data_IF_058752225777
#
_entry.id   IF_058752225777
#
_cell.length_a   1.000
_cell.length_b   1.000
_cell.length_c   1.000
_cell.angle_alpha   90.00
_cell.angle_beta   90.00
_cell.angle_gamma   90.00
#
_symmetry.space_group_name_H-M   'P 1'
#
loop_
_entity.id
_entity.type
_entity.pdbx_description
1 polymer ?
#
# COMPACT_ATOMS: atom_id res chain seq x y z
N UNK A 1 21.54 -25.47 -4.11
CA UNK A 1 20.19 -25.08 -4.06
C UNK A 1 20.87 -23.42 -3.23
N UNK A 2 20.52 -22.40 -3.26
CA UNK A 2 20.41 -21.35 -1.84
C UNK A 2 19.71 -21.10 -1.26
N UNK A 3 19.98 -22.03 -0.12
CA UNK A 3 19.01 -21.71 0.85
C UNK A 3 18.05 -20.25 1.17
N UNK A 4 17.03 -19.71 0.76
CA UNK A 4 16.54 -18.31 0.68
C UNK A 4 16.25 -18.48 2.14
N UNK A 5 16.97 -17.89 2.93
CA UNK A 5 16.62 -17.23 4.02
C UNK A 5 15.69 -16.53 4.45
N UNK A 6 15.52 -17.75 5.49
CA UNK A 6 14.15 -17.28 5.98
C UNK A 6 14.37 -16.07 6.97
N UNK A 7 13.19 -14.97 6.42
CA UNK A 7 13.27 -13.65 7.03
C UNK A 7 13.04 -13.80 8.43
N UNK A 8 13.59 -13.56 9.41
CA UNK A 8 12.66 -14.27 10.88
C UNK A 8 12.22 -12.93 11.07
N UNK A 9 11.03 -13.03 11.46
CA UNK A 9 9.90 -11.94 11.24
C UNK A 9 9.70 -11.37 13.17
N UNK A 10 10.33 -12.57 14.27
CA UNK A 10 10.68 -12.13 15.02
C UNK A 10 12.18 -11.06 15.39
N UNK A 11 12.95 -10.70 14.35
CA UNK A 11 13.91 -10.16 14.37
C UNK A 11 13.62 -8.94 13.90
N UNK A 12 13.09 -8.58 12.69
CA UNK A 12 11.89 -7.51 12.29
C UNK A 12 10.81 -6.89 13.35
N UNK A 13 10.42 -7.43 13.98
CA UNK A 13 9.19 -7.09 15.17
C UNK A 13 10.11 -6.16 16.06
N UNK A 14 11.63 -6.81 16.97
CA UNK A 14 12.29 -6.75 17.56
C UNK A 14 12.97 -5.07 16.78
N UNK A 15 13.68 -4.77 16.26
CA UNK A 15 14.10 -3.93 15.31
C UNK A 15 12.81 -2.67 15.23
N UNK A 16 11.44 -2.94 14.70
CA UNK A 16 10.83 -1.95 14.51
C UNK A 16 10.38 -1.35 16.08
N UNK A 17 10.36 -2.11 17.18
CA UNK A 17 10.15 -1.82 18.38
C UNK A 17 11.56 -0.81 19.06
N UNK A 18 12.57 -1.55 18.59
CA UNK A 18 13.60 -0.04 18.49
C UNK A 18 13.74 0.87 17.91
N UNK A 19 13.12 1.36 16.97
CA UNK A 19 13.11 2.25 16.48
C UNK A 19 11.54 2.90 16.78
N UNK A 20 10.85 2.71 17.13
CA UNK A 20 9.86 2.84 17.63
C UNK A 20 10.24 3.93 18.99
N UNK A 21 10.75 3.27 19.87
CA UNK A 21 11.28 3.54 21.38
C UNK A 21 12.53 4.24 21.41
N UNK A 22 13.03 4.30 20.02
CA UNK A 22 13.78 5.86 20.24
C UNK A 22 13.42 7.17 19.56
N UNK A 23 11.44 6.57 19.68
CA UNK A 23 10.93 8.02 19.54
C UNK A 23 10.53 8.39 18.05
N UNK A 24 10.21 7.14 16.66
CA UNK A 24 10.37 7.32 15.81
C UNK A 24 9.14 6.42 15.30
N UNK A 25 7.65 6.90 16.00
CA UNK A 25 6.46 6.03 15.65
C UNK A 25 6.41 5.15 14.13
N UNK A 26 6.32 4.00 13.93
CA UNK A 26 5.87 3.39 12.44
C UNK A 26 4.49 4.14 11.99
N UNK A 27 4.24 4.50 11.08
CA UNK A 27 3.12 5.11 10.38
C UNK A 27 3.00 4.21 8.84
N UNK A 28 3.30 3.60 8.67
CA UNK A 28 3.36 2.64 7.53
C UNK A 28 4.38 1.57 7.50
N UNK A 29 4.24 0.78 6.14
CA UNK A 29 4.96 -0.43 6.30
C UNK A 29 6.28 -0.33 6.45
N UNK A 30 7.01 0.56 6.02
CA UNK A 30 8.53 1.00 6.15
C UNK A 30 9.32 2.08 6.39
N UNK A 31 8.34 3.18 6.48
CA UNK A 31 8.53 4.54 7.36
C UNK A 31 8.32 4.87 9.04
N UNK A 32 9.29 5.30 9.80
CA UNK A 32 8.61 5.85 11.00
C UNK A 32 9.67 7.16 10.81
N UNK A 33 9.09 7.82 11.89
CA UNK A 33 9.51 9.30 12.31
C UNK A 33 7.77 10.39 13.45
N UNK A 34 8.68 11.77 13.36
CA UNK A 34 7.95 11.89 14.31
C UNK A 34 6.60 13.00 13.12
N UNK A 35 7.20 12.89 11.86
CA UNK A 35 6.51 13.94 10.11
C UNK A 35 6.00 12.79 9.33
N UNK A 36 5.14 12.37 9.26
CA UNK A 36 4.61 11.97 8.23
C UNK A 36 5.07 12.47 6.93
N UNK A 37 5.53 11.73 5.95
CA UNK A 37 5.59 12.03 4.79
C UNK A 37 4.31 12.71 3.59
N UNK A 38 3.59 13.24 3.53
CA UNK A 38 2.97 14.01 2.55
C UNK A 38 2.83 13.45 1.28
N UNK A 39 4.37 13.16 0.64
CA UNK A 39 4.10 12.53 -0.84
C UNK A 39 3.60 11.26 -0.49
N UNK A 40 4.34 10.10 0.46
CA UNK A 40 4.42 9.24 0.69
C UNK A 40 2.42 8.99 0.98
N UNK A 41 1.92 9.61 1.84
CA UNK A 41 0.41 9.72 1.98
C UNK A 41 -0.45 9.91 0.80
N UNK A 42 -0.36 10.66 -0.25
CA UNK A 42 -0.68 10.62 -1.34
C UNK A 42 -0.77 9.60 -2.35
N UNK A 43 0.09 8.25 -2.19
CA UNK A 43 0.18 7.32 -2.83
C UNK A 43 -0.81 6.54 -1.92
N UNK A 44 -0.89 6.30 -0.59
CA UNK A 44 -1.59 5.69 0.22
C UNK A 44 -2.89 5.91 0.26
N UNK A 45 -3.37 7.51 -0.36
CA UNK A 45 -4.55 7.80 -0.19
C UNK A 45 -5.14 7.40 -1.66
N UNK A 46 -4.23 6.23 -2.36
CA UNK A 46 -4.66 6.31 -3.67
C UNK A 46 -4.68 8.02 -4.61
N UNK A 47 -4.47 9.26 -4.50
CA UNK A 47 -4.62 9.82 -4.99
C UNK A 47 -3.80 10.50 -6.31
N UNK A 48 -4.29 11.12 -7.30
CA UNK A 48 -3.94 11.49 -8.26
C UNK A 48 -2.13 11.72 -8.33
N UNK A 49 -1.51 11.46 -9.14
CA UNK A 49 -0.12 11.96 -8.74
C UNK A 49 0.23 12.25 -10.88
N UNK A 50 1.43 12.71 -11.43
CA UNK A 50 2.12 12.89 -12.36
C UNK A 50 3.22 11.95 -12.30
N UNK A 51 3.93 11.44 -12.76
CA UNK A 51 5.54 10.80 -12.98
C UNK A 51 6.49 12.01 -13.91
N UNK A 52 7.30 12.32 -13.53
CA UNK A 52 8.36 13.15 -14.48
C UNK A 52 9.78 12.77 -14.42
N UNK A 53 10.06 12.23 -15.93
CA UNK A 53 11.34 11.72 -15.71
C UNK A 53 11.15 10.19 -16.69
N UNK A 54 12.30 9.76 -17.10
CA UNK A 54 11.93 8.31 -17.87
C UNK A 54 11.63 7.65 -16.88
N UNK A 55 11.05 6.50 -17.23
CA UNK A 55 10.33 5.52 -15.89
C UNK A 55 9.63 5.74 -15.05
N UNK A 56 8.98 7.29 -14.52
CA UNK A 56 8.39 7.72 -13.87
C UNK A 56 6.93 7.47 -13.87
N UNK A 57 5.91 6.57 -13.63
CA UNK A 57 4.99 6.19 -13.64
C UNK A 57 3.65 7.60 -13.15
N UNK A 58 2.88 8.13 -13.52
CA UNK A 58 1.95 8.88 -12.84
C UNK A 58 1.00 7.97 -12.80
N UNK A 59 -0.13 8.33 -12.42
CA UNK A 59 -1.50 7.99 -12.10
C UNK A 59 -2.26 8.71 -12.12
N UNK A 60 -3.90 8.49 -12.66
CA UNK A 60 -5.10 9.62 -12.66
C UNK A 60 -5.87 9.21 -12.87
N UNK A 61 -7.22 8.94 -12.09
CA UNK A 61 -8.13 8.25 -11.43
C UNK A 61 -8.19 6.31 -11.83
N UNK A 62 -8.75 6.39 -13.05
CA UNK A 62 -8.61 5.00 -13.46
C UNK A 62 -7.36 4.39 -14.31
N UNK A 63 -6.09 5.52 -14.73
CA UNK A 63 -4.71 5.06 -15.44
C UNK A 63 -3.71 5.43 -14.87
N UNK A 64 -2.99 4.68 -15.44
CA UNK A 64 -1.45 4.55 -15.26
C UNK A 64 -1.04 4.93 -16.63
N UNK A 65 0.12 5.98 -16.59
CA UNK A 65 0.50 6.43 -17.72
C UNK A 65 2.27 6.34 -17.56
N UNK A 66 3.13 5.34 -18.49
CA UNK A 66 4.75 5.06 -18.60
C UNK A 66 4.83 5.21 -19.77
N UNK A 67 5.71 6.83 -19.02
CA UNK A 67 6.79 6.88 -20.10
C UNK A 67 7.83 5.96 -20.51
N UNK A 68 8.68 6.38 -21.50
CA UNK A 68 9.81 5.71 -21.84
C UNK A 68 10.64 5.21 -20.55
N UNK A 69 11.01 4.01 -20.11
CA UNK A 69 12.63 3.35 -19.21
C UNK A 69 13.29 3.92 -19.57
N UNK A 70 13.72 3.53 -20.70
CA UNK A 70 15.00 3.73 -21.68
C UNK A 70 15.35 5.72 -21.30
N UNK A 71 16.36 6.10 -20.80
CA UNK A 71 16.91 7.15 -21.14
C UNK A 71 17.22 7.99 -22.33
N UNK A 72 17.52 7.31 -23.51
CA UNK A 72 17.63 8.10 -24.81
C UNK A 72 16.26 7.91 -25.63
N UNK A 73 15.54 7.34 -25.15
CA UNK A 73 14.01 7.54 -25.88
C UNK A 73 13.08 8.54 -25.37
N UNK A 74 13.67 8.26 -23.75
CA UNK A 74 13.07 9.34 -22.90
C UNK A 74 13.00 11.02 -23.85
N UNK A 75 14.71 10.94 -23.70
CA UNK A 75 15.21 12.14 -24.43
C UNK A 75 14.45 12.82 -25.60
N UNK A 76 14.64 11.85 -26.35
CA UNK A 76 14.06 11.97 -27.88
C UNK A 76 12.29 11.89 -28.10
N UNK A 77 11.39 11.38 -27.30
CA UNK A 77 9.99 12.02 -27.26
C UNK A 77 9.76 11.75 -25.76
N UNK A 78 10.16 13.06 -24.83
CA UNK A 78 9.24 13.14 -23.38
C UNK A 78 7.66 13.27 -23.39
N UNK A 79 7.02 13.41 -24.09
CA UNK A 79 5.52 13.21 -24.02
C UNK A 79 4.92 11.47 -24.07
N UNK A 80 5.64 10.97 -24.88
CA UNK A 80 5.00 9.42 -25.01
C UNK A 80 4.98 9.35 -23.66
N UNK A 81 3.91 8.27 -24.21
CA UNK A 81 3.31 7.49 -22.74
C UNK A 81 2.42 6.35 -22.96
N UNK A 82 2.75 4.91 -22.85
CA UNK A 82 2.07 4.16 -22.93
C UNK A 82 1.08 4.09 -21.54
N UNK A 83 -0.62 3.54 -21.86
CA UNK A 83 -1.61 4.14 -21.10
C UNK A 83 -2.15 2.44 -20.41
N UNK A 84 -2.47 2.30 -19.32
CA UNK A 84 -3.21 1.27 -18.65
C UNK A 84 -4.14 1.60 -18.26
N UNK A 85 -5.28 0.82 -18.70
CA UNK A 85 -6.55 1.11 -18.02
C UNK A 85 -7.02 0.04 -16.95
N UNK A 86 -7.13 0.67 -15.29
CA UNK A 86 -7.34 0.04 -14.45
C UNK A 86 -8.78 -0.12 -14.04
N UNK A 87 -9.29 -1.80 -13.69
CA UNK A 87 -10.54 -1.92 -13.66
C UNK A 87 -10.88 -1.26 -12.34
N UNK A 88 -12.01 -1.66 -12.30
CA UNK A 88 -12.60 -1.21 -10.64
C UNK A 88 -12.46 -2.10 -9.95
N UNK A 89 -12.10 -2.90 -10.19
CA UNK A 89 -11.68 -4.30 -9.48
C UNK A 89 -10.37 -4.45 -8.70
N UNK A 90 -9.57 -3.86 -9.65
CA UNK A 90 -7.93 -3.39 -9.67
C UNK A 90 -8.00 -2.33 -8.41
N UNK A 91 -8.82 -1.46 -9.08
CA UNK A 91 -8.68 -0.24 -8.12
C UNK A 91 -9.48 -0.43 -6.66
N UNK A 92 -10.21 -1.10 -6.79
CA UNK A 92 -10.64 -1.45 -5.11
C UNK A 92 -9.49 -2.75 -4.05
N UNK A 93 -8.69 -3.48 -5.06
CA UNK A 93 -7.90 -4.00 -4.37
C UNK A 93 -6.38 -3.34 -4.14
N UNK A 94 -6.00 -2.46 -4.76
CA UNK A 94 -5.05 -2.01 -4.56
C UNK A 94 -5.55 -0.63 -3.65
N UNK A 95 -6.70 0.25 -2.93
CA UNK A 95 -7.32 0.62 -2.12
C UNK A 95 -7.19 -0.28 -0.52
N UNK A 96 -7.80 -1.57 -0.81
CA UNK A 96 -7.23 -2.38 -0.14
C UNK A 96 -6.16 -2.80 0.91
N UNK A 97 -4.35 -3.25 -0.28
CA UNK A 97 -3.68 -2.93 0.18
C UNK A 97 -2.92 -2.03 0.55
N UNK A 98 -3.08 -0.68 -0.42
CA UNK A 98 -2.60 0.40 0.28
C UNK A 98 -3.16 1.16 2.02
N UNK A 99 -4.65 0.97 1.42
CA UNK A 99 -4.79 1.10 3.52
C UNK A 99 -4.45 0.22 4.09
N UNK A 100 -4.21 -1.11 4.21
CA UNK A 100 -3.60 -1.97 5.62
C UNK A 100 -2.10 -1.99 5.33
N UNK A 101 -1.68 -1.41 4.75
CA UNK A 101 0.06 -0.71 4.67
C UNK A 101 0.05 0.17 5.24
N UNK A 102 -1.02 1.23 5.11
CA UNK A 102 -0.21 2.22 6.23
C UNK A 102 -2.00 3.17 7.26
N UNK A 103 -1.61 3.64 7.95
CA UNK A 103 -2.41 4.28 8.94
C UNK A 103 -3.47 5.36 8.63
N UNK A 104 -3.64 5.33 7.23
CA UNK A 104 -4.88 6.16 5.73
C UNK A 104 -5.77 4.73 6.08
N UNK A 105 -5.59 3.64 6.01
CA UNK A 105 -6.75 2.83 6.13
C UNK A 105 -7.84 2.25 5.38
N UNK A 106 -8.92 1.60 4.84
CA UNK A 106 -9.56 1.74 3.66
C UNK A 106 -10.79 1.96 4.12
N UNK A 107 -12.04 2.05 3.24
CA UNK A 107 -13.47 2.56 3.50
C UNK A 107 -13.60 1.10 3.74
N UNK A 108 -14.25 0.30 3.90
CA UNK A 108 -15.44 -0.96 4.57
C UNK A 108 -16.51 -1.17 3.19
N UNK A 109 -16.77 0.73 3.31
CA UNK A 109 -18.04 -0.24 2.30
C UNK A 109 -17.59 -0.40 0.43
N UNK A 110 -16.01 -0.30 -0.28
CA UNK A 110 -15.89 -0.94 -0.86
C UNK A 110 -15.59 -2.02 -1.33
N UNK A 111 -16.35 -3.41 0.11
CA UNK A 111 -16.01 -4.31 -0.11
C UNK A 111 -17.20 -5.03 -0.31
N UNK A 112 -17.53 -6.36 -0.98
CA UNK A 112 -18.45 -7.39 -1.21
C UNK A 112 -18.86 -7.67 -0.08
N UNK A 113 -20.09 -8.50 -0.35
CA UNK A 113 -20.84 -8.93 1.55
C UNK A 113 -20.06 -9.83 1.75
N UNK A 114 -19.05 -11.08 1.02
CA UNK A 114 -18.51 -12.10 1.29
C UNK A 114 -16.65 -11.52 1.95
N UNK A 115 -16.14 -10.70 1.17
CA UNK A 115 -14.83 -9.91 1.78
C UNK A 115 -15.29 -9.01 3.58
N UNK A 116 -16.50 -8.52 3.70
CA UNK A 116 -16.86 -7.99 4.63
C UNK A 116 -17.09 -8.63 5.87
N UNK A 117 -17.56 -10.13 5.65
CA UNK A 117 -17.87 -11.37 6.22
C UNK A 117 -16.26 -11.84 6.52
N UNK A 118 -14.84 -11.90 5.82
CA UNK A 118 -14.03 -11.86 6.17
C UNK A 118 -13.07 -11.20 7.64
N UNK A 119 -13.29 -9.80 7.06
CA UNK A 119 -13.22 -8.48 8.00
C UNK A 119 -13.54 -8.97 9.17
N UNK A 120 -14.69 -9.27 9.17
CA UNK A 120 -15.59 -9.49 11.09
C UNK A 120 -14.87 -10.38 11.22
N UNK A 121 -14.60 -11.48 10.78
CA UNK A 121 -13.14 -12.84 11.25
C UNK A 121 -12.06 -11.85 12.34
N UNK A 122 -11.25 -10.96 11.23
CA UNK A 122 -10.70 -10.53 11.58
C UNK A 122 -10.68 -9.60 12.53
N UNK A 123 -11.79 -8.93 12.68
CA UNK A 123 -12.28 -7.90 13.53
C UNK A 123 -11.76 -8.37 15.19
N UNK A 124 -12.50 -9.70 15.20
CA UNK A 124 -12.88 -10.86 16.24
C UNK A 124 -11.72 -11.59 16.85
N UNK A 125 -10.42 -11.63 15.92
CA UNK A 125 -9.65 -11.49 16.42
C UNK A 125 -8.45 -11.07 16.29
N UNK A 126 -8.72 -9.67 16.01
CA UNK A 126 -7.83 -8.59 16.80
C UNK A 126 -6.71 -8.15 15.73
N UNK A 127 -6.94 -8.44 14.73
CA UNK A 127 -5.85 -8.63 13.38
C UNK A 127 -6.22 -6.49 13.15
N UNK A 128 -7.22 -6.89 12.95
CA UNK A 128 -7.53 -5.11 12.38
C UNK A 128 -8.85 -4.42 13.09
N UNK A 129 -8.67 -2.91 12.84
CA UNK A 129 -9.60 -2.34 13.80
C UNK A 129 -10.68 -1.54 13.33
N UNK A 130 -11.80 -1.40 13.26
CA UNK A 130 -12.64 -0.42 12.79
C UNK A 130 -12.94 0.64 13.20
N UNK A 131 -12.82 2.24 12.42
CA UNK A 131 -13.26 3.15 13.39
C UNK A 131 -13.85 4.11 12.17
N UNK A 132 -15.11 4.37 12.70
CA UNK A 132 -16.32 5.17 11.62
C UNK A 132 -16.41 3.48 10.50
N UNK A 133 -16.61 3.99 9.16
CA UNK A 133 -16.56 3.66 8.23
C UNK A 133 -15.13 2.71 7.62
N UNK A 134 -13.58 3.00 8.12
CA UNK A 134 -12.51 2.70 8.02
C UNK A 134 -12.07 1.34 8.24
N UNK A 135 -11.33 0.46 7.96
CA UNK A 135 -10.64 -0.86 8.62
C UNK A 135 -8.99 -0.01 8.66
N UNK A 136 -8.75 -0.78 9.60
CA UNK A 136 -7.09 -0.25 9.79
C UNK A 136 -6.59 -1.31 10.44
N UNK A 137 -5.15 -1.94 9.65
CA UNK A 137 -3.97 -2.54 10.20
C UNK A 137 -3.72 -2.32 11.55
N UNK A 138 -3.53 -3.67 12.22
CA UNK A 138 -2.55 -3.40 13.37
C UNK A 138 -1.04 -3.63 13.74
N UNK A 139 -0.88 -4.55 12.55
CA UNK A 139 0.30 -5.03 12.66
C UNK A 139 0.95 -5.20 10.90
N UNK A 140 1.64 -4.06 10.74
CA UNK A 140 2.24 -4.07 9.33
C UNK A 140 2.45 -4.91 8.47
N UNK A 141 3.00 -5.81 8.97
CA UNK A 141 3.95 -6.71 8.78
C UNK A 141 2.71 -7.98 8.27
N UNK A 142 2.14 -8.08 8.68
CA UNK A 142 1.09 -8.99 7.92
C UNK A 142 -0.01 -8.33 6.95
N UNK A 143 0.67 -7.43 6.17
CA UNK A 143 -0.13 -6.12 5.36
C UNK A 143 -0.92 -7.30 4.27
N UNK A 144 -0.04 -7.98 4.03
CA UNK A 144 -0.62 -8.75 3.32
C UNK A 144 -1.67 -10.20 3.14
N UNK A 145 -1.14 -10.62 3.79
CA UNK A 145 -1.96 -12.18 4.22
C UNK A 145 -3.08 -11.98 4.44
N UNK A 146 -3.23 -10.18 5.60
CA UNK A 146 -4.48 -10.30 5.42
C UNK A 146 -5.24 -9.47 3.92
N UNK A 147 -4.36 -8.47 3.41
CA UNK A 147 -5.03 -7.78 2.12
C UNK A 147 -5.55 -9.33 0.72
N UNK A 148 -4.48 -10.34 1.09
CA UNK A 148 -5.00 -11.48 0.60
C UNK A 148 -6.16 -12.56 1.19
N UNK A 149 -6.08 -12.40 2.59
CA UNK A 149 -7.57 -13.13 3.00
C UNK A 149 -8.70 -12.72 2.74
N UNK A 150 -8.99 -11.18 2.88
CA UNK A 150 -10.20 -10.42 2.22
C UNK A 150 -10.65 -10.62 1.00
N UNK A 151 -9.68 -10.55 -0.13
CA UNK A 151 -9.81 -10.46 -1.47
C UNK A 151 -10.01 -12.12 -2.08
N UNK A 152 -9.74 -12.86 -1.62
CA UNK A 152 -9.49 -14.44 -2.30
C UNK A 152 -11.03 -14.88 -2.21
#
# INVERSE_FOLDING_TARGET
MKEVAKDDISEQKWFYKEIEYAGFPRYEVSNFGKYICKHNVGYWEHKDYIGLGAGAVGFKKDKRFYPYRDIKKYISNPLYQDIENISQIELKEERVFLGLRSFVGFDRKILTKEENSKVDILLKEKKVVQKKDKIYNLEYLLSDEIALFILD
#
